data_IF_116445781338
#
_entry.id   IF_116445781338
#
_cell.length_a   1.000
_cell.length_b   1.000
_cell.length_c   1.000
_cell.angle_alpha   90.00
_cell.angle_beta   90.00
_cell.angle_gamma   90.00
#
_symmetry.space_group_name_H-M   'P 1'
#
loop_
_entity.id
_entity.type
_entity.pdbx_description
1 polymer ?
#
# COMPACT_ATOMS: atom_id res chain seq x y z
N UNK A 1 -23.17 2.33 5.41
CA UNK A 1 -21.83 2.67 4.07
C UNK A 1 -21.48 1.33 3.69
N UNK A 2 -21.26 0.64 2.90
CA UNK A 2 -21.07 -0.64 2.73
C UNK A 2 -19.03 -0.86 2.39
N UNK A 3 -18.47 0.19 2.30
CA UNK A 3 -17.31 0.10 3.10
C UNK A 3 -16.71 1.10 3.93
N UNK A 4 -16.10 1.13 4.52
CA UNK A 4 -14.70 2.05 5.87
C UNK A 4 -13.87 2.63 4.95
N UNK A 5 -13.83 4.05 5.04
CA UNK A 5 -12.87 5.29 4.57
C UNK A 5 -11.48 4.79 5.54
N UNK A 6 -10.38 4.70 4.73
CA UNK A 6 -8.56 4.63 5.65
C UNK A 6 -8.59 5.45 6.35
N UNK A 7 -8.44 5.92 7.46
CA UNK A 7 -8.11 7.18 8.17
C UNK A 7 -6.78 6.92 8.78
N UNK A 8 -6.56 8.29 8.05
CA UNK A 8 -5.08 8.78 8.68
C UNK A 8 -5.29 9.28 9.97
N UNK A 9 -4.26 8.28 11.09
CA UNK A 9 -3.97 8.23 12.29
C UNK A 9 -2.57 9.12 12.99
N UNK A 10 -2.16 9.93 11.98
CA UNK A 10 -0.88 10.45 12.12
C UNK A 10 -0.14 9.46 12.69
N UNK A 11 0.32 8.46 12.60
CA UNK A 11 1.76 7.41 12.90
C UNK A 11 2.46 7.40 12.16
N UNK A 12 3.56 7.56 12.57
CA UNK A 12 5.02 7.90 11.49
C UNK A 12 5.27 6.43 11.53
N UNK A 13 5.12 6.33 9.61
CA UNK A 13 5.43 4.92 9.29
C UNK A 13 7.03 4.35 9.87
N UNK A 14 6.79 3.20 9.62
CA UNK A 14 8.17 2.41 9.75
C UNK A 14 8.72 2.35 8.41
N UNK A 15 10.07 2.20 8.80
CA UNK A 15 11.16 2.33 7.29
C UNK A 15 12.01 0.90 7.38
N UNK A 16 12.06 -0.28 6.78
CA UNK A 16 12.47 -1.37 6.98
C UNK A 16 13.90 -1.16 6.40
N UNK A 17 14.42 -0.05 5.54
CA UNK A 17 15.72 0.28 5.04
C UNK A 17 16.55 0.89 6.09
N UNK A 18 16.34 1.45 7.34
CA UNK A 18 16.54 1.48 8.08
C UNK A 18 16.37 0.45 9.68
N UNK A 19 15.55 -0.01 9.85
CA UNK A 19 15.12 -1.14 10.86
C UNK A 19 14.93 -2.05 10.40
N UNK A 20 16.12 -3.12 10.93
CA UNK A 20 15.36 -4.68 10.04
C UNK A 20 13.89 -5.19 10.50
N UNK A 21 13.11 -5.71 9.74
CA UNK A 21 11.70 -6.27 10.13
C UNK A 21 12.06 -6.76 11.57
N UNK A 22 10.74 -6.62 12.23
CA UNK A 22 11.13 -7.88 13.50
C UNK A 22 9.49 -8.10 13.74
N UNK A 23 8.84 -9.23 14.03
CA UNK A 23 7.57 -9.81 13.45
C UNK A 23 6.80 -9.92 14.76
N UNK A 24 5.79 -9.40 15.09
CA UNK A 24 4.70 -8.44 14.06
C UNK A 24 5.27 -7.47 13.73
N UNK A 25 5.11 -7.15 12.00
CA UNK A 25 5.36 -6.09 11.80
C UNK A 25 3.68 -5.01 11.85
N UNK A 26 4.03 -3.52 11.52
CA UNK A 26 3.06 -2.47 11.37
C UNK A 26 2.76 -2.75 9.62
N UNK A 27 1.26 -2.30 9.72
CA UNK A 27 0.82 -2.17 8.39
C UNK A 27 1.75 -0.85 6.91
N UNK A 28 2.58 -0.43 7.77
CA UNK A 28 3.53 0.55 6.64
C UNK A 28 4.12 -0.46 6.70
N UNK A 29 5.33 -1.17 7.24
CA UNK A 29 6.25 -1.84 7.06
C UNK A 29 5.45 -3.37 6.63
N UNK A 30 4.48 -3.53 6.33
CA UNK A 30 4.14 -4.75 5.51
C UNK A 30 4.06 -4.54 3.95
N UNK A 31 3.44 -3.09 3.80
CA UNK A 31 3.21 -2.65 2.57
C UNK A 31 4.65 -2.28 1.82
N UNK A 32 5.74 -1.61 2.68
CA UNK A 32 6.73 -1.17 2.04
C UNK A 32 7.74 -2.23 1.63
N UNK A 33 7.35 -3.84 2.36
CA UNK A 33 8.20 -4.75 1.69
C UNK A 33 7.56 -5.48 1.16
N UNK A 34 5.74 -5.16 0.81
CA UNK A 34 5.32 -5.94 -0.80
C UNK A 34 5.83 -5.00 -2.08
N UNK A 35 5.97 -3.93 -1.93
CA UNK A 35 6.27 -3.10 -3.33
C UNK A 35 7.46 -3.24 -3.32
N UNK A 36 8.21 -4.27 -2.39
CA UNK A 36 9.79 -4.38 -2.64
C UNK A 36 10.34 -5.67 -3.18
N UNK A 37 8.89 -6.80 -2.85
CA UNK A 37 9.23 -8.14 -3.05
C UNK A 37 9.10 -8.66 -4.62
N UNK A 38 9.36 -9.52 -4.94
CA UNK A 38 9.52 -10.66 -5.84
C UNK A 38 7.97 -10.56 -6.28
N UNK A 39 8.20 -10.21 -7.62
CA UNK A 39 6.44 -10.27 -8.35
C UNK A 39 5.86 -11.53 -8.46
N UNK A 40 7.13 -12.58 -9.30
CA UNK A 40 6.59 -13.83 -9.29
C UNK A 40 5.84 -14.73 -8.11
N UNK A 41 6.72 -14.28 -6.70
CA UNK A 41 6.62 -14.89 -5.73
C UNK A 41 5.10 -14.47 -5.11
N UNK A 42 5.03 -13.25 -5.11
CA UNK A 42 3.49 -12.26 -4.46
C UNK A 42 2.93 -13.03 -5.60
N UNK A 43 2.52 -13.10 -6.75
CA UNK A 43 1.64 -13.40 -7.76
C UNK A 43 1.09 -15.26 -7.02
N UNK A 44 2.14 -16.03 -6.93
CA UNK A 44 2.03 -17.37 -6.70
C UNK A 44 0.98 -17.32 -5.14
N UNK A 45 1.32 -16.30 -4.10
CA UNK A 45 1.15 -16.53 -2.87
C UNK A 45 -0.49 -15.92 -2.95
N UNK A 46 -0.96 -14.22 -4.03
CA UNK A 46 -2.04 -13.81 -4.28
C UNK A 46 -3.05 -15.19 -5.23
N UNK A 47 -2.35 -16.16 -5.96
CA UNK A 47 -3.22 -16.89 -6.65
C UNK A 47 -3.56 -18.19 -5.94
N UNK A 48 -2.57 -18.41 -4.60
CA UNK A 48 -3.00 -19.54 -3.69
C UNK A 48 -4.43 -19.00 -3.02
N UNK A 49 -4.46 -17.78 -2.60
CA UNK A 49 -5.91 -17.53 -1.97
C UNK A 49 -6.87 -17.55 -2.66
N UNK A 50 -6.85 -17.01 -4.24
CA UNK A 50 -8.41 -17.37 -4.72
C UNK A 50 -8.22 -18.80 -5.14
N UNK A 51 -7.56 -19.27 -4.55
CA UNK A 51 -7.51 -20.97 -5.26
C UNK A 51 -7.93 -21.65 -3.57
N UNK A 52 -8.20 -20.60 -2.61
CA UNK A 52 -9.23 -20.99 -1.16
C UNK A 52 -7.91 -21.24 0.09
N UNK A 53 -6.35 -20.93 -0.14
CA UNK A 53 -5.39 -20.99 1.39
C UNK A 53 -5.25 -19.85 1.43
N UNK A 54 -6.49 -19.40 2.51
CA UNK A 54 -6.85 -17.98 2.89
C UNK A 54 -7.63 -17.13 2.31
N UNK A 55 -8.31 -17.94 1.62
CA UNK A 55 -9.61 -17.28 1.11
C UNK A 55 -10.03 -15.23 1.61
N UNK A 56 -9.84 -14.62 0.59
CA UNK A 56 -10.51 -13.52 1.23
C UNK A 56 -11.38 -12.60 0.09
N UNK A 57 -12.28 -13.51 -0.81
CA UNK A 57 -12.62 -13.37 -1.74
C UNK A 57 -12.75 -11.65 -2.51
N UNK A 58 -11.76 -11.73 -3.12
CA UNK A 58 -11.10 -10.53 -4.02
C UNK A 58 -12.21 -9.84 -5.00
N UNK A 59 -12.62 -8.69 -5.22
CA UNK A 59 -12.64 -8.28 -5.92
C UNK A 59 -11.84 -6.36 -6.45
N UNK A 60 -11.37 -6.43 -7.81
CA UNK A 60 -10.93 -5.27 -8.51
C UNK A 60 -11.50 -4.31 -8.13
N UNK A 61 -11.87 -3.36 -7.02
CA UNK A 61 -12.65 -1.85 -6.63
C UNK A 61 -12.30 -1.07 -8.07
N UNK A 62 -10.82 -0.46 -7.57
CA UNK A 62 -10.29 0.17 -8.97
C UNK A 62 -8.79 -0.15 -9.23
N UNK A 63 -8.50 0.06 -10.47
CA UNK A 63 -7.09 -0.15 -10.99
C UNK A 63 -6.67 1.03 -11.59
N UNK A 64 -5.93 2.03 -11.38
CA UNK A 64 -5.60 3.55 -12.02
C UNK A 64 -4.38 3.24 -12.10
N UNK A 65 -3.96 4.10 -13.47
CA UNK A 65 -2.49 4.56 -13.63
C UNK A 65 -2.64 6.00 -14.24
N UNK A 66 -1.41 6.49 -13.74
CA UNK A 66 -1.52 8.03 -14.28
C UNK A 66 -0.64 8.93 -13.73
N UNK A 67 0.13 10.00 -14.16
CA UNK A 67 1.06 10.98 -13.21
C UNK A 67 0.52 11.55 -12.01
N UNK A 68 1.52 11.74 -10.64
CA UNK A 68 1.20 11.80 -9.74
C UNK A 68 2.32 12.99 -9.22
N UNK A 69 1.97 14.13 -9.14
CA UNK A 69 3.32 15.35 -8.37
C UNK A 69 3.63 15.03 -7.24
N UNK A 70 4.80 15.54 -6.91
CA UNK A 70 5.73 14.71 -5.63
C UNK A 70 6.58 16.33 -5.21
N UNK A 71 5.67 16.72 -4.43
CA UNK A 71 6.56 17.96 -3.19
C UNK A 71 7.38 17.48 -2.29
N UNK A 72 8.08 18.27 -2.12
CA UNK A 72 8.98 17.85 -0.31
C UNK A 72 8.92 19.85 -0.26
N UNK A 73 9.15 19.81 1.69
CA UNK A 73 9.24 20.61 1.91
C UNK A 73 10.64 21.02 2.18
N UNK A 74 11.68 21.66 1.84
CA UNK A 74 13.49 21.84 1.88
C UNK A 74 13.58 22.99 2.92
N UNK A 75 14.01 22.67 4.22
CA UNK A 75 14.59 23.18 5.54
C UNK A 75 14.77 24.73 5.02
N UNK A 76 15.58 25.33 3.70
CA UNK A 76 16.19 26.48 3.18
C UNK A 76 15.17 27.47 2.91
N UNK A 77 13.91 26.70 2.78
CA UNK A 77 12.64 27.46 2.11
C UNK A 77 11.37 27.86 3.13
N UNK A 78 11.31 26.70 3.96
CA UNK A 78 10.16 26.54 4.81
C UNK A 78 8.51 26.09 4.38
N UNK A 79 8.65 25.82 2.67
CA UNK A 79 7.21 25.59 1.91
C UNK A 79 7.62 24.90 0.99
N UNK A 80 6.37 24.30 0.63
CA UNK A 80 6.10 22.80 -0.15
C UNK A 80 6.65 23.71 -1.76
N UNK A 81 7.82 22.30 -2.40
CA UNK A 81 7.91 22.80 -3.55
C UNK A 81 7.41 21.70 -4.66
N UNK A 82 6.86 21.68 -5.73
CA UNK A 82 6.88 21.20 -6.41
C UNK A 82 8.62 20.18 -7.28
N UNK A 83 8.21 18.93 -7.20
CA UNK A 83 10.23 18.74 -7.78
C UNK A 83 9.84 17.27 -9.06
N UNK A 84 8.59 17.41 -9.55
CA UNK A 84 8.35 17.19 -10.46
C UNK A 84 6.77 15.31 -10.40
N UNK A 85 6.96 14.72 -11.40
CA UNK A 85 5.76 13.98 -11.44
C UNK A 85 6.30 12.47 -11.41
N UNK A 86 5.96 11.52 -11.16
CA UNK A 86 5.86 9.74 -10.96
C UNK A 86 4.64 9.32 -11.47
N UNK A 87 4.77 8.32 -12.70
CA UNK A 87 4.28 7.54 -13.39
C UNK A 87 3.48 6.56 -12.22
N UNK A 88 3.03 6.22 -11.64
CA UNK A 88 2.20 5.23 -10.94
C UNK A 88 0.75 4.37 -11.30
N UNK A 89 0.51 2.89 -10.89
CA UNK A 89 -0.34 2.25 -10.66
C UNK A 89 -0.66 1.83 -9.53
N UNK A 90 -1.86 2.15 -9.00
CA UNK A 90 -3.07 1.94 -8.18
C UNK A 90 -3.45 1.15 -7.97
N UNK A 91 -4.18 -0.12 -7.14
CA UNK A 91 -4.95 -1.18 -7.77
C UNK A 91 -5.50 -1.12 -5.96
N UNK A 92 -6.62 -0.93 -5.94
CA UNK A 92 -8.15 -0.98 -4.50
C UNK A 92 -8.81 -2.50 -4.70
N UNK A 93 -8.42 -3.31 -3.63
CA UNK A 93 -9.36 -4.22 -3.59
C UNK A 93 -10.25 -4.44 -2.70
N UNK A 94 -11.40 -4.87 -3.02
CA UNK A 94 -12.60 -5.16 -2.30
C UNK A 94 -13.00 -6.73 -1.80
N UNK A 95 -12.42 -6.73 -0.39
CA UNK A 95 -12.94 -8.32 -0.11
C UNK A 95 -13.67 -8.65 1.02
N UNK A 96 -13.95 -9.58 1.18
CA UNK A 96 -15.44 -9.98 2.12
C UNK A 96 -15.89 -9.01 3.12
N UNK A 97 -17.17 -9.25 3.29
CA UNK A 97 -17.27 -8.29 4.77
C UNK A 97 -17.32 -9.15 5.76
N UNK A 98 -17.27 -8.23 6.58
CA UNK A 98 -16.57 -9.14 8.39
C UNK A 98 -17.78 -8.68 9.01
N UNK A 99 -18.64 -7.76 8.78
CA UNK A 99 -20.09 -7.97 9.34
C UNK A 99 -21.27 -7.44 8.48
N UNK A 100 -22.29 -8.13 8.85
CA UNK A 100 -23.61 -7.86 8.21
C UNK A 100 -24.23 -6.83 8.13
#
# INVERSE_FOLDING_TARGET
QLAREEQDDGSAPDDITRNPPVYPCSRSARLQQLVRGDEGFLLALGYATQRGYGRNHPFAGEIRTGHVSVEIVPEELGFAIDIGEILLTECEMVNGFVDP
#
